data_IF_535622756578
#
_entry.id   IF_535622756578
#
_cell.length_a   1.000
_cell.length_b   1.000
_cell.length_c   1.000
_cell.angle_alpha   90.00
_cell.angle_beta   90.00
_cell.angle_gamma   90.00
#
_symmetry.space_group_name_H-M   'P 1'
#
loop_
_entity.id
_entity.type
_entity.pdbx_description
1 polymer ?
#
# COMPACT_ATOMS: atom_id res chain seq x y z
N UNK A 1 11.96 -16.36 -11.05
CA UNK A 1 11.47 -16.05 -12.63
C UNK A 1 11.21 -14.53 -12.54
N UNK A 2 11.51 -13.45 -12.49
CA UNK A 2 11.35 -12.06 -12.38
C UNK A 2 10.88 -11.55 -13.65
N UNK A 3 9.68 -11.16 -13.68
CA UNK A 3 9.55 -10.56 -15.48
C UNK A 3 8.76 -9.24 -15.13
N UNK A 4 9.96 -7.89 -14.88
CA UNK A 4 9.85 -6.98 -14.85
C UNK A 4 9.35 -6.53 -16.37
N UNK A 5 8.16 -5.47 -16.11
CA UNK A 5 7.45 -4.81 -17.29
C UNK A 5 7.69 -3.42 -17.33
N UNK A 6 8.73 -3.06 -18.72
CA UNK A 6 8.93 -1.52 -18.91
C UNK A 6 7.94 -1.20 -19.04
N UNK A 7 7.18 0.02 -18.77
CA UNK A 7 6.36 1.01 -19.50
C UNK A 7 7.11 2.25 -19.75
N UNK A 8 6.79 2.38 -21.16
CA UNK A 8 7.36 3.51 -21.61
C UNK A 8 6.22 5.00 -21.11
N UNK A 9 6.42 5.79 -21.14
CA UNK A 9 6.06 7.31 -21.42
C UNK A 9 4.36 7.42 -20.89
N UNK A 10 4.63 8.05 -19.92
CA UNK A 10 3.55 9.51 -20.11
C UNK A 10 2.64 9.33 -20.03
N UNK A 11 2.07 9.80 -18.77
CA UNK A 11 0.96 10.05 -18.57
C UNK A 11 1.20 10.94 -17.16
N UNK A 12 0.84 12.34 -17.16
CA UNK A 12 0.49 13.02 -16.19
C UNK A 12 -0.29 12.70 -14.49
N UNK A 13 0.66 12.54 -13.83
CA UNK A 13 -0.55 11.93 -12.63
C UNK A 13 -1.16 12.95 -11.81
N UNK A 14 -2.41 12.92 -12.06
CA UNK A 14 -3.20 13.22 -11.46
C UNK A 14 -2.90 12.96 -9.29
N UNK A 15 -3.53 14.59 -8.92
CA UNK A 15 -3.73 14.75 -7.80
C UNK A 15 -4.55 13.85 -6.89
N UNK A 16 -3.91 12.72 -6.13
CA UNK A 16 -4.61 11.72 -5.59
C UNK A 16 -5.45 10.34 -6.21
N UNK A 17 -4.53 9.68 -6.96
CA UNK A 17 -4.96 8.20 -7.19
C UNK A 17 -5.58 7.52 -6.00
N UNK A 18 -6.35 6.96 -5.59
CA UNK A 18 -7.39 6.48 -4.78
C UNK A 18 -7.45 5.07 -4.84
N UNK A 19 -7.53 3.76 -4.53
CA UNK A 19 -7.99 2.62 -4.13
C UNK A 19 -9.14 2.12 -2.92
N UNK A 20 -10.28 2.11 -3.36
CA UNK A 20 -11.00 1.83 -1.77
C UNK A 20 -11.64 0.11 -2.38
N UNK A 21 -11.25 -0.81 -0.91
CA UNK A 21 -11.83 -1.99 -1.34
C UNK A 21 -12.97 -2.20 -0.05
N UNK A 22 -14.07 -2.16 -0.01
CA UNK A 22 -14.87 -2.26 1.00
C UNK A 22 -15.90 -3.98 0.62
N UNK A 23 -15.45 -5.02 1.14
CA UNK A 23 -15.99 -6.51 1.22
C UNK A 23 -16.59 -7.11 2.70
N UNK A 24 -17.42 -8.09 2.45
CA UNK A 24 -17.80 -8.91 3.92
C UNK A 24 -17.43 -9.91 3.57
N UNK A 25 -15.88 -10.18 4.01
CA UNK A 25 -15.46 -11.53 3.96
C UNK A 25 -15.57 -12.52 4.92
N UNK A 26 -15.13 -14.27 4.56
CA UNK A 26 -14.70 -14.58 5.69
C UNK A 26 -13.37 -14.13 6.56
N UNK A 27 -13.04 -15.32 8.05
CA UNK A 27 -11.74 -14.90 8.57
C UNK A 27 -10.63 -15.27 7.97
N UNK A 28 -10.61 -16.67 7.11
CA UNK A 28 -9.51 -17.19 6.64
C UNK A 28 -8.93 -16.13 5.12
N UNK A 29 -10.41 -15.42 4.44
CA UNK A 29 -9.92 -14.54 3.43
C UNK A 29 -9.24 -13.50 4.01
N UNK A 30 -9.53 -12.81 4.92
CA UNK A 30 -9.19 -11.83 5.80
C UNK A 30 -7.87 -11.95 6.40
N UNK A 31 -7.58 -13.32 6.70
CA UNK A 31 -6.19 -13.53 7.25
C UNK A 31 -5.13 -13.96 6.20
N UNK A 32 -5.85 -14.15 5.09
CA UNK A 32 -5.30 -14.64 3.47
C UNK A 32 -5.13 -12.30 2.92
N UNK A 33 -5.81 -11.52 2.86
CA UNK A 33 -5.29 -10.43 2.85
C UNK A 33 -3.93 -9.88 3.41
N UNK A 34 -4.20 -10.15 4.63
CA UNK A 34 -3.33 -9.76 5.77
C UNK A 34 -1.63 -10.06 5.36
N UNK A 35 -1.91 -11.41 5.42
CA UNK A 35 -0.16 -12.31 4.84
C UNK A 35 0.37 -11.72 3.46
N UNK A 36 -0.70 -11.08 2.62
CA UNK A 36 -0.29 -10.78 1.49
C UNK A 36 0.42 -9.02 1.50
N UNK A 37 -0.23 -8.41 2.34
CA UNK A 37 0.15 -7.15 3.03
C UNK A 37 1.86 -7.49 3.78
N UNK A 38 1.61 -8.27 4.77
CA UNK A 38 2.90 -8.75 5.28
C UNK A 38 4.16 -9.05 4.34
N UNK A 39 3.69 -9.85 2.52
CA UNK A 39 4.87 -10.19 1.79
C UNK A 39 5.10 -8.88 0.91
N UNK A 40 4.32 -7.96 1.28
CA UNK A 40 4.70 -6.75 0.43
C UNK A 40 5.03 -5.62 1.05
N UNK A 41 5.17 -5.48 2.61
CA UNK A 41 6.23 -4.65 3.15
C UNK A 41 7.79 -5.83 3.20
N UNK A 42 7.98 -6.54 3.63
CA UNK A 42 8.95 -7.51 3.54
C UNK A 42 9.33 -6.86 2.20
N UNK A 43 8.83 -6.76 0.76
CA UNK A 43 9.53 -6.47 -0.21
C UNK A 43 10.16 -5.22 -0.65
N UNK A 44 9.25 -4.61 0.16
CA UNK A 44 9.25 -3.11 0.13
C UNK A 44 8.16 -2.77 -1.59
N UNK A 45 7.12 -3.10 -1.54
CA UNK A 45 6.37 -3.18 -2.67
C UNK A 45 4.99 -4.10 -2.75
N UNK A 46 3.48 -3.02 -2.54
CA UNK A 46 2.40 -3.68 -2.44
C UNK A 46 1.67 -3.09 -3.66
N UNK A 47 1.52 -4.33 -4.18
CA UNK A 47 0.81 -4.26 -5.33
C UNK A 47 -0.86 -4.71 -4.84
N UNK A 48 -1.72 -4.04 -4.91
CA UNK A 48 -3.21 -4.17 -4.38
C UNK A 48 -4.44 -3.87 -6.39
N UNK A 49 -5.15 -5.14 -6.26
CA UNK A 49 -5.82 -5.50 -7.57
C UNK A 49 -7.10 -5.04 -7.47
N UNK A 50 -7.79 -4.21 -8.32
CA UNK A 50 -9.59 -4.73 -8.71
C UNK A 50 -9.82 -4.87 -9.67
N UNK A 51 -10.79 -4.95 -10.42
CA UNK A 51 -11.30 -5.19 -11.90
C UNK A 51 -11.23 -3.84 -12.49
N UNK A 52 -10.93 -2.39 -11.68
CA UNK A 52 -10.28 -1.54 -12.19
C UNK A 52 -8.71 -0.87 -12.80
N UNK A 53 -7.95 -2.00 -11.95
CA UNK A 53 -6.47 -1.95 -12.49
C UNK A 53 -5.62 -2.41 -11.49
N UNK A 54 -4.96 -2.16 -11.62
CA UNK A 54 -3.33 -2.44 -10.00
C UNK A 54 -3.06 -1.00 -9.94
N UNK A 55 -2.61 -1.31 -8.43
CA UNK A 55 -2.27 0.27 -8.21
C UNK A 55 -0.89 -0.54 -7.59
N UNK A 56 0.18 -0.32 -7.32
CA UNK A 56 1.38 -0.72 -7.00
C UNK A 56 2.00 0.41 -6.49
N UNK A 57 2.31 0.43 -4.69
CA UNK A 57 2.86 1.02 -3.75
C UNK A 57 4.27 1.07 -3.29
N UNK A 58 5.20 1.85 -3.03
CA UNK A 58 6.89 1.26 -2.33
C UNK A 58 6.62 2.38 -1.11
N UNK A 59 6.64 1.25 -0.11
CA UNK A 59 6.54 1.57 1.24
C UNK A 59 8.08 2.24 1.48
N UNK A 60 8.29 3.15 2.46
CA UNK A 60 9.49 3.76 2.47
C UNK A 60 9.87 2.93 3.90
N UNK A 61 10.97 3.43 4.40
CA UNK A 61 12.03 3.00 5.39
C UNK A 61 11.28 3.24 7.22
N UNK A 62 10.55 4.40 6.79
CA UNK A 62 10.09 4.29 7.92
C UNK A 62 8.48 4.36 7.99
N UNK A 63 7.41 3.94 8.75
CA UNK A 63 6.32 3.60 8.72
C UNK A 63 5.59 4.39 9.92
N UNK A 64 4.71 4.99 9.92
CA UNK A 64 3.53 4.88 10.67
C UNK A 64 2.75 4.06 10.87
N UNK A 65 2.58 3.54 11.96
CA UNK A 65 1.18 2.50 12.36
C UNK A 65 0.30 2.67 13.66
N UNK A 66 -1.00 2.78 13.24
CA UNK A 66 -1.90 3.14 14.65
C UNK A 66 -2.44 1.95 14.50
N UNK A 67 -3.26 1.37 15.79
CA UNK A 67 -3.60 -0.01 15.68
C UNK A 67 -4.84 0.41 16.95
N UNK A 68 -6.33 0.34 16.32
CA UNK A 68 -7.21 0.72 17.48
C UNK A 68 -8.22 -0.42 17.00
N UNK A 69 -8.42 -1.00 18.86
CA UNK A 69 -9.60 -1.93 18.67
C UNK A 69 -10.94 -1.58 19.55
N UNK A 70 -11.86 -1.85 19.22
CA UNK A 70 -13.61 -1.34 19.73
C UNK A 70 -14.03 -2.69 20.26
N UNK A 71 -14.41 -3.02 21.59
CA UNK A 71 -15.32 -3.84 21.46
C UNK A 71 -16.68 -3.45 21.97
N UNK A 72 -17.83 -3.82 21.54
CA UNK A 72 -18.78 -3.50 21.71
C UNK A 72 -20.09 -4.83 22.06
N UNK A 73 -20.73 -5.40 22.96
CA UNK A 73 -21.46 -6.25 22.80
C UNK A 73 -20.64 -7.40 21.95
N UNK A 74 -21.59 -7.59 21.14
CA UNK A 74 -21.15 -8.74 19.98
C UNK A 74 -20.63 -8.28 18.98
N UNK A 75 -19.77 -7.32 18.89
CA UNK A 75 -19.13 -6.24 17.61
C UNK A 75 -17.91 -6.03 18.19
N UNK A 76 -16.91 -6.90 17.77
CA UNK A 76 -15.45 -5.94 17.59
C UNK A 76 -15.26 -5.42 15.93
N UNK A 77 -14.52 -4.18 16.65
CA UNK A 77 -14.10 -3.35 15.38
C UNK A 77 -12.94 -3.38 15.59
N UNK A 78 -11.79 -3.87 14.66
CA UNK A 78 -10.44 -3.55 14.79
C UNK A 78 -9.87 -2.32 13.34
N UNK A 79 -9.35 -1.40 13.67
CA UNK A 79 -8.60 -0.35 12.43
C UNK A 79 -7.27 -0.50 12.35
N UNK A 80 -7.06 -0.89 11.38
CA UNK A 80 -5.14 -0.72 11.23
C UNK A 80 -5.02 0.26 10.19
N UNK A 81 -4.52 1.36 10.52
CA UNK A 81 -3.84 2.89 9.53
C UNK A 81 -2.34 2.65 9.31
N UNK A 82 -1.97 2.30 8.62
CA UNK A 82 -0.24 2.34 7.89
C UNK A 82 -0.17 3.50 6.96
N UNK A 83 0.93 3.99 7.20
CA UNK A 83 1.25 5.24 6.19
C UNK A 83 2.67 5.81 6.96
N UNK A 84 3.74 5.99 5.47
CA UNK A 84 4.61 6.58 5.28
C UNK A 84 4.85 7.62 4.08
N UNK A 85 6.02 7.77 3.58
CA UNK A 85 6.49 8.39 2.76
C UNK A 85 7.43 7.71 1.87
N UNK A 86 6.99 7.39 0.80
CA UNK A 86 7.68 7.01 -0.69
C UNK A 86 9.23 6.78 -0.70
N UNK A 87 9.67 6.39 -0.85
CA UNK A 87 11.66 6.00 -0.85
C UNK A 87 12.27 6.90 -1.48
N UNK A 88 11.24 6.83 -2.77
CA UNK A 88 11.79 8.04 -4.52
C UNK A 88 11.21 9.09 -4.15
N UNK A 89 12.07 9.98 -4.17
CA UNK A 89 11.99 11.25 -4.31
C UNK A 89 13.26 11.16 -4.85
N UNK A 90 13.25 11.41 -6.34
CA UNK A 90 13.93 11.35 -7.51
C UNK A 90 14.16 12.73 -7.05
N UNK A 91 13.94 13.73 -6.87
CA UNK A 91 14.44 15.44 -6.70
C UNK A 91 15.42 15.75 -5.19
N UNK A 92 15.62 14.69 -4.44
CA UNK A 92 16.14 15.26 -3.44
C UNK A 92 17.49 14.68 -3.94
N UNK A 93 17.81 14.52 -4.68
CA UNK A 93 19.23 13.84 -5.79
C UNK A 93 20.32 15.19 -6.28
N UNK A 94 19.95 16.26 -6.45
CA UNK A 94 20.31 17.69 -7.58
C UNK A 94 20.86 18.77 -6.38
N UNK A 95 21.04 18.91 -5.29
CA UNK A 95 20.99 20.30 -4.57
C UNK A 95 22.49 19.31 -4.09
N UNK A 96 23.87 19.36 -5.15
CA UNK A 96 24.95 19.81 -5.04
C UNK A 96 25.38 21.42 -5.57
N UNK A 97 25.17 22.22 -4.53
CA UNK A 97 25.49 23.64 -4.85
C UNK A 97 27.18 23.73 -5.16
N UNK A 98 27.77 24.04 -6.17
CA UNK A 98 29.28 23.64 -6.39
C UNK A 98 29.33 24.87 -6.11
#
# INVERSE_FOLDING_TARGET
>A
MDLTILFERGETMTEEDRFNCESLEDTETIAKYLQSLIDGFEKKEISLKSDEGEFVLHPGDMIDLTVKAKKKRNKSKLTLKISWKDSFNADDSLSIKV
#
